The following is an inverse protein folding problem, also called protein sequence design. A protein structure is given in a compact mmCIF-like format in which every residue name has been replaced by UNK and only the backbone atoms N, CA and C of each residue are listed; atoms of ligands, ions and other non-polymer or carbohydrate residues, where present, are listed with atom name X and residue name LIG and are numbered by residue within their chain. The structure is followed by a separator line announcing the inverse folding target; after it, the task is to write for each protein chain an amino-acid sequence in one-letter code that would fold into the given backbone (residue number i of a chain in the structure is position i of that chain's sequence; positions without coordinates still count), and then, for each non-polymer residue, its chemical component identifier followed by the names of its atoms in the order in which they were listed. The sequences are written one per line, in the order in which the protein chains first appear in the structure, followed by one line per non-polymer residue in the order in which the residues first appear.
data_IF_407409479689
#
_entry.id   IF_407409479689
#
_cell.length_a   1.000
_cell.length_b   1.000
_cell.length_c   1.000
_cell.angle_alpha   90.00
_cell.angle_beta   90.00
_cell.angle_gamma   90.00
#
_symmetry.space_group_name_H-M   'P 1'
#
loop_
_entity.id
_entity.type
_entity.pdbx_description
1 polymer ?
#
# COMPACT_ATOMS: atom_id res chain seq x y z
N UNK A 1 -14.57 -13.90 -21.75
CA UNK A 1 -14.31 -12.89 -20.67
C UNK A 1 -13.72 -12.03 -21.39
N UNK A 2 -14.34 -10.50 -21.05
CA UNK A 2 -13.63 -9.39 -21.65
C UNK A 2 -12.53 -8.96 -20.94
N UNK A 3 -11.43 -8.29 -21.53
CA UNK A 3 -10.65 -7.52 -20.61
C UNK A 3 -11.38 -6.44 -20.23
N UNK A 4 -11.90 -6.01 -18.69
CA UNK A 4 -12.56 -5.67 -18.04
C UNK A 4 -12.82 -5.64 -17.05
N UNK A 5 -13.15 -7.08 -16.88
CA UNK A 5 -14.34 -7.81 -15.89
C UNK A 5 -13.10 -8.13 -14.47
N UNK A 6 -12.10 -7.99 -14.58
CA UNK A 6 -11.67 -8.77 -13.47
C UNK A 6 -11.62 -7.64 -12.59
N UNK A 7 -11.77 -8.12 -11.21
CA UNK A 7 -12.25 -7.34 -10.31
C UNK A 7 -10.89 -6.68 -10.01
N UNK A 8 -11.06 -5.15 -9.62
CA UNK A 8 -10.26 -3.78 -9.47
C UNK A 8 -9.44 -4.64 -8.15
N UNK A 9 -9.81 -5.55 -7.29
CA UNK A 9 -9.61 -5.84 -5.83
C UNK A 9 -9.65 -7.12 -6.18
N UNK A 10 -8.83 -8.00 -6.06
CA UNK A 10 -8.96 -9.57 -5.58
C UNK A 10 -10.06 -10.16 -4.20
N UNK A 11 -9.18 -9.18 -3.20
CA UNK A 11 -9.41 -9.72 -2.28
C UNK A 11 -10.30 -8.18 -1.40
N UNK A 12 -10.87 -8.60 -0.58
CA UNK A 12 -11.43 -7.34 0.47
C UNK A 12 -10.39 -6.85 1.15
N UNK A 13 -9.52 -6.87 1.21
CA UNK A 13 -8.81 -6.15 2.28
C UNK A 13 -7.92 -5.62 1.43
N UNK A 14 -8.04 -5.54 -0.07
CA UNK A 14 -7.61 -4.44 -0.92
C UNK A 14 -8.05 -3.42 -0.83
N UNK A 15 -9.61 -3.79 -1.31
CA UNK A 15 -9.81 -2.51 -0.96
C UNK A 15 -9.78 -1.59 0.30
N UNK A 16 -9.93 -2.17 1.53
CA UNK A 16 -9.80 -1.60 2.54
C UNK A 16 -8.27 -1.11 2.66
N UNK A 17 -7.08 -1.17 2.56
CA UNK A 17 -6.16 -0.94 2.44
C UNK A 17 -5.95 0.62 1.27
N UNK A 18 -6.59 0.33 0.20
CA UNK A 18 -6.73 1.41 -0.61
C UNK A 18 -7.35 2.64 0.01
N UNK A 19 -8.77 2.12 0.56
CA UNK A 19 -9.68 3.05 0.92
C UNK A 19 -9.10 3.95 2.44
N UNK A 20 -8.17 3.31 3.40
CA UNK A 20 -7.31 3.83 4.38
C UNK A 20 -6.29 4.87 3.80
N UNK A 21 -5.20 4.41 2.58
CA UNK A 21 -4.58 4.97 2.03
C UNK A 21 -5.31 6.66 1.84
N UNK A 22 -7.04 6.43 1.29
CA UNK A 22 -6.99 8.06 1.02
C UNK A 22 -7.74 8.84 1.59
N UNK A 23 -8.12 7.75 2.61
CA UNK A 23 -8.40 8.71 3.97
C UNK A 23 -7.92 9.22 4.46
N UNK A 24 -6.49 8.95 4.85
CA UNK A 24 -5.32 9.38 5.37
C UNK A 24 -4.50 10.77 4.88
N UNK A 25 -4.79 10.67 3.20
CA UNK A 25 -4.09 11.66 2.28
C UNK A 25 -5.50 12.59 2.66
N UNK A 26 -6.72 12.30 2.22
CA UNK A 26 -7.55 13.45 2.68
C UNK A 26 -7.19 13.82 4.27
N UNK A 27 -6.95 13.31 5.49
CA UNK A 27 -6.88 13.42 6.42
C UNK A 27 -5.27 14.79 6.74
N UNK A 28 -4.48 14.49 5.44
CA UNK A 28 -3.26 15.43 5.34
C UNK A 28 -2.55 15.04 6.13
N UNK A 29 -2.40 13.59 6.21
CA UNK A 29 -0.91 12.92 7.13
C UNK A 29 0.36 12.84 6.24
N UNK A 30 -0.28 12.90 4.53
CA UNK A 30 0.67 13.01 3.75
C UNK A 30 -0.03 13.30 2.10
N UNK A 31 1.15 13.57 1.34
CA UNK A 31 0.80 13.98 -0.14
C UNK A 31 0.88 12.70 -0.84
N UNK A 32 0.19 12.91 -2.00
CA UNK A 32 0.67 11.82 -3.44
C UNK A 32 1.70 11.54 -3.61
N UNK A 33 2.91 12.86 -3.94
CA UNK A 33 4.11 12.37 -4.13
C UNK A 33 5.17 11.86 -3.10
N UNK A 34 5.04 12.44 -1.91
CA UNK A 34 5.30 11.49 -0.64
C UNK A 34 4.68 9.92 -0.32
N UNK A 35 3.71 9.51 -0.68
CA UNK A 35 2.93 8.27 -1.01
C UNK A 35 3.70 7.36 -2.15
N UNK A 36 3.64 7.98 -3.53
CA UNK A 36 4.55 7.63 -4.32
C UNK A 36 6.00 7.15 -4.20
N UNK A 37 6.46 8.17 -3.59
CA UNK A 37 8.23 8.03 -2.90
C UNK A 37 8.22 6.54 -2.48
N UNK A 38 7.59 7.07 -1.16
CA UNK A 38 7.23 5.18 -0.26
C UNK A 38 6.97 4.14 -1.12
N UNK A 39 6.03 4.19 -1.64
CA UNK A 39 5.47 2.97 -2.81
C UNK A 39 6.62 2.28 -3.50
N UNK A 40 7.52 3.27 -4.47
CA UNK A 40 8.49 3.29 -5.13
C UNK A 40 9.30 2.49 -4.95
N UNK A 41 10.02 3.07 -3.43
CA UNK A 41 11.15 2.49 -2.34
C UNK A 41 11.10 0.81 -2.34
N UNK A 42 9.47 0.88 -1.87
CA UNK A 42 8.88 -0.69 -1.45
C UNK A 42 9.12 -1.79 -2.59
N UNK A 43 8.75 -1.64 -3.10
CA UNK A 43 8.14 -2.06 -4.69
C UNK A 43 10.26 -2.67 -5.16
N UNK A 44 10.95 -1.45 -5.36
CA UNK A 44 12.39 -1.66 -5.52
C UNK A 44 13.18 -2.84 -4.79
N UNK A 45 12.93 -2.06 -3.19
CA UNK A 45 13.25 -3.30 -2.19
C UNK A 45 12.63 -4.65 -2.69
N UNK A 46 11.66 -4.93 -2.99
CA UNK A 46 11.19 -5.93 -3.14
C UNK A 46 11.91 -6.85 -4.09
N UNK A 47 11.95 -5.94 -4.96
CA UNK A 47 12.48 -6.62 -6.25
C UNK A 47 13.57 -6.71 -5.87
N UNK A 48 14.82 -5.96 -5.35
CA UNK A 48 16.02 -6.68 -4.98
C UNK A 48 16.05 -7.58 -4.27
N UNK A 49 14.62 -8.48 -3.28
CA UNK A 49 14.49 -9.28 -2.03
C UNK A 49 14.34 -10.52 -3.60
N UNK A 50 14.10 -10.26 -4.75
CA UNK A 50 13.73 -11.62 -5.72
C UNK A 50 12.40 -11.70 -5.68
N UNK A 51 11.44 -10.57 -5.48
CA UNK A 51 10.11 -10.94 -6.15
C UNK A 51 9.60 -10.40 -6.94
N UNK A 52 9.07 -11.36 -8.19
CA UNK A 52 8.95 -10.69 -9.79
C UNK A 52 7.57 -10.04 -9.19
N UNK A 53 7.82 -8.97 -9.45
CA UNK A 53 6.54 -7.92 -9.37
C UNK A 53 5.10 -8.29 -10.29
N UNK A 54 4.46 -9.53 -10.10
CA UNK A 54 3.81 -10.34 -10.60
C UNK A 54 1.89 -9.50 -10.88
N UNK A 55 1.88 -8.49 -10.23
CA UNK A 55 0.45 -7.71 -9.91
C UNK A 55 0.03 -8.72 -9.03
N UNK A 56 0.16 -9.76 -8.48
CA UNK A 56 -0.27 -10.29 -7.13
C UNK A 56 0.19 -10.13 -6.29
N UNK A 57 2.12 -9.12 -5.90
CA UNK A 57 2.01 -8.71 -4.93
C UNK A 57 1.91 -7.19 -5.24
N UNK A 58 1.04 -6.59 -5.71
CA UNK A 58 1.26 -5.04 -6.19
C UNK A 58 0.19 -3.98 -4.46
N UNK A 59 -0.82 -4.85 -4.27
CA UNK A 59 -1.45 -4.73 -3.21
C UNK A 59 -0.60 -4.86 -2.17
N UNK A 60 0.32 -6.27 -1.88
CA UNK A 60 1.11 -6.54 -0.51
C UNK A 60 2.33 -5.40 -0.81
N UNK A 61 2.83 -4.46 -1.90
CA UNK A 61 3.59 -3.45 -1.46
C UNK A 61 3.14 -2.44 -1.46
N UNK A 62 2.03 -2.05 -1.62
CA UNK A 62 0.96 -1.13 -0.86
C UNK A 62 0.54 -1.40 0.42
N UNK A 63 0.51 -2.38 1.08
CA UNK A 63 0.53 -2.36 2.33
C UNK A 63 1.28 -1.89 3.12
N UNK A 64 2.61 -2.90 2.97
CA UNK A 64 4.27 -2.44 3.15
C UNK A 64 4.09 -0.35 3.22
N UNK A 65 3.96 -0.29 2.20
CA UNK A 65 4.02 1.13 2.66
C UNK A 65 3.30 1.99 2.95
N UNK A 66 1.97 1.91 3.16
CA UNK A 66 1.00 1.96 4.08
C UNK A 66 1.51 1.49 5.68
N UNK A 67 1.84 0.62 5.85
CA UNK A 67 2.52 0.27 7.36
C UNK A 67 3.67 1.48 7.52
N UNK A 68 4.35 1.69 6.53
CA UNK A 68 5.58 2.51 6.98
C UNK A 68 5.20 3.66 7.50
N UNK A 69 4.28 4.63 6.38
CA UNK A 69 4.01 5.91 6.41
C UNK A 69 3.08 6.00 7.80
N UNK A 70 2.48 4.81 7.86
CA UNK A 70 1.50 5.17 9.27
C UNK A 70 2.34 5.23 11.05
N UNK A 71 3.02 4.19 10.41
CA UNK A 71 4.19 3.90 11.98
C UNK A 71 4.94 5.03 11.82
N UNK A 72 5.59 5.68 10.40
CA UNK A 72 6.68 7.36 10.38
C UNK A 72 5.76 8.42 10.61
N UNK A 73 4.67 7.99 10.83
CA UNK A 73 3.84 9.50 11.05
C UNK A 73 3.34 9.43 12.34
N UNK A 74 3.58 8.18 12.93
CA UNK A 74 2.81 7.92 14.73
C UNK A 74 1.61 7.82 14.66
N UNK A 75 0.66 7.19 13.63
CA UNK A 75 -0.80 6.98 13.59
C UNK A 75 -0.94 5.67 13.75
N UNK A 76 -0.37 4.66 13.77
CA UNK A 76 -0.45 3.13 14.92
C UNK A 76 0.11 3.55 16.55
N UNK A 77 -1.29 3.16 17.41
CA UNK A 77 -0.66 3.30 18.88
C UNK A 77 0.45 1.90 18.53
N UNK A 78 1.58 2.50 19.93
CA UNK A 78 2.64 1.20 19.78
C UNK A 78 2.16 0.02 20.62
N UNK A 79 1.98 -0.76 19.74
CA UNK A 79 1.39 -2.30 20.32
C UNK A 79 0.36 -2.85 19.13
N UNK A 80 0.05 -2.09 17.92
CA UNK A 80 -1.03 -2.74 16.95
C UNK A 80 -0.44 -3.40 16.44
N UNK A 81 0.82 -3.39 15.44
CA UNK A 81 0.93 -4.33 14.52
C UNK A 81 1.75 -5.52 14.99
N UNK A 82 1.89 -6.17 15.88
CA UNK A 82 2.35 -7.28 16.98
C UNK A 82 1.98 -8.35 16.09
#
# INVERSE_FOLDING_TARGET
MKPGDEPPFREPWEAHAFAMTVKLHEAGHFTWPEWAAVLSEEIAEAQKRGDPDLGTTYYHHWLRALERMVKEKGLVLPGELA
#
